data_IF_158934621884
#
_entry.id   IF_158934621884
#
_cell.length_a   1.000
_cell.length_b   1.000
_cell.length_c   1.000
_cell.angle_alpha   90.00
_cell.angle_beta   90.00
_cell.angle_gamma   90.00
#
_symmetry.space_group_name_H-M   'P 1'
#
loop_
_entity.id
_entity.type
_entity.pdbx_description
1 polymer ?
#
# COMPACT_ATOMS: atom_id res chain seq x y z
N UNK A 1 13.13 5.53 0.65
CA UNK A 1 13.37 7.15 1.14
C UNK A 1 13.02 6.35 2.92
N UNK A 2 11.51 6.06 3.15
CA UNK A 2 10.98 5.95 4.59
C UNK A 2 12.35 5.23 5.40
N UNK A 3 12.83 4.35 4.65
CA UNK A 3 14.10 3.80 5.53
C UNK A 3 15.51 4.59 5.55
N UNK A 4 15.68 5.57 4.67
CA UNK A 4 16.94 6.27 4.82
C UNK A 4 17.84 5.55 3.96
N UNK A 5 17.52 4.33 3.15
CA UNK A 5 17.72 3.47 2.08
C UNK A 5 18.02 4.51 0.68
N UNK A 6 18.71 4.29 0.26
CA UNK A 6 18.80 4.29 -1.65
C UNK A 6 17.73 4.39 -2.07
N UNK A 7 17.28 4.85 -3.10
CA UNK A 7 16.05 4.60 -3.69
C UNK A 7 16.09 3.88 -4.91
N UNK A 8 15.39 2.82 -4.43
CA UNK A 8 15.16 1.33 -5.35
C UNK A 8 14.46 1.60 -6.44
N UNK A 9 14.12 2.65 -7.62
CA UNK A 9 13.07 3.52 -8.44
C UNK A 9 11.77 2.67 -8.62
N UNK A 10 12.49 1.53 -9.31
CA UNK A 10 11.05 0.87 -9.90
C UNK A 10 10.02 0.42 -8.83
N UNK A 11 11.00 -0.45 -7.75
CA UNK A 11 10.25 -0.96 -6.41
C UNK A 11 9.23 -0.06 -5.86
N UNK A 12 9.77 1.62 -5.90
CA UNK A 12 8.77 2.49 -4.96
C UNK A 12 7.92 3.14 -5.88
N UNK A 13 8.04 3.13 -7.26
CA UNK A 13 7.28 3.44 -8.08
C UNK A 13 5.88 2.61 -8.07
N UNK A 14 6.28 1.41 -8.09
CA UNK A 14 5.23 0.05 -8.16
C UNK A 14 4.52 0.39 -6.83
N UNK A 15 5.41 0.43 -5.82
CA UNK A 15 4.18 0.52 -4.29
C UNK A 15 3.45 1.40 -4.37
N UNK A 16 3.83 2.74 -4.91
CA UNK A 16 2.98 3.97 -5.26
C UNK A 16 1.75 3.32 -6.04
N UNK A 17 1.99 2.91 -7.37
CA UNK A 17 0.85 2.26 -8.04
C UNK A 17 0.31 1.73 -7.17
N UNK A 18 0.64 1.15 -6.21
CA UNK A 18 -0.46 0.08 -5.37
C UNK A 18 -1.15 0.36 -4.93
N UNK A 19 -0.71 1.65 -3.78
CA UNK A 19 -1.72 2.59 -3.00
C UNK A 19 -2.46 3.24 -3.84
N UNK A 20 -2.50 4.04 -5.05
CA UNK A 20 -3.48 4.64 -6.06
C UNK A 20 -4.01 3.66 -6.41
N UNK A 21 -3.78 2.40 -7.22
CA UNK A 21 -4.79 1.20 -7.28
C UNK A 21 -5.89 0.67 -6.24
N UNK A 22 -4.99 0.55 -5.05
CA UNK A 22 -6.50 0.41 -3.94
C UNK A 22 -7.05 1.48 -4.00
N UNK A 23 -6.68 2.83 -4.28
CA UNK A 23 -7.50 4.34 -3.68
C UNK A 23 -8.44 4.19 -4.65
N UNK A 24 -8.21 3.75 -5.81
CA UNK A 24 -9.16 3.85 -6.53
C UNK A 24 -10.19 2.53 -6.77
N UNK A 25 -9.94 1.75 -6.46
CA UNK A 25 -10.68 0.71 -6.36
C UNK A 25 -11.72 0.35 -4.99
N UNK A 26 -10.74 0.97 -3.55
CA UNK A 26 -11.84 0.87 -2.21
C UNK A 26 -12.09 2.20 -1.91
N UNK A 27 -12.41 3.33 -2.64
CA UNK A 27 -12.42 4.24 -1.99
C UNK A 27 -11.73 5.22 -0.83
N UNK A 28 -10.85 4.09 -0.16
CA UNK A 28 -9.89 4.77 0.97
C UNK A 28 -8.27 4.16 0.61
N UNK A 29 -7.85 4.90 1.25
CA UNK A 29 -6.04 4.46 1.37
C UNK A 29 -5.97 2.99 2.52
N UNK A 30 -4.70 2.00 1.92
CA UNK A 30 -4.70 1.18 2.47
C UNK A 30 -4.19 1.57 3.96
N UNK A 31 -3.41 2.30 3.46
CA UNK A 31 -2.55 2.69 5.35
C UNK A 31 -3.06 4.39 5.44
N UNK A 32 -3.37 4.46 6.61
CA UNK A 32 -3.96 5.99 6.85
C UNK A 32 -3.70 6.17 8.58
N UNK A 33 -3.87 7.15 9.17
CA UNK A 33 -3.87 7.33 10.67
C UNK A 33 -2.98 8.60 10.74
N UNK A 34 -3.87 9.86 11.59
CA UNK A 34 -3.45 11.12 12.13
C UNK A 34 -2.20 11.09 13.06
N UNK A 35 -1.86 10.08 13.55
CA UNK A 35 -0.41 9.79 14.07
C UNK A 35 0.42 9.06 13.53
N UNK A 36 1.65 10.11 12.63
CA UNK A 36 3.09 9.72 11.88
C UNK A 36 3.58 8.69 12.48
N UNK A 37 3.96 8.49 13.46
CA UNK A 37 4.63 7.33 13.88
C UNK A 37 3.90 5.71 13.66
N UNK A 38 2.60 5.93 14.38
CA UNK A 38 1.49 5.11 13.66
C UNK A 38 1.15 4.82 12.73
N UNK A 39 1.24 5.66 11.51
CA UNK A 39 0.79 5.79 10.44
C UNK A 39 2.57 4.73 9.62
N UNK A 40 3.24 5.10 9.93
CA UNK A 40 4.90 4.07 9.23
C UNK A 40 4.94 2.97 9.66
N UNK A 41 4.39 2.78 10.91
CA UNK A 41 4.06 1.42 11.43
C UNK A 41 2.98 0.46 10.95
N UNK A 42 2.07 1.10 10.54
CA UNK A 42 0.84 0.44 9.68
C UNK A 42 1.52 0.31 8.16
N UNK A 43 2.23 1.32 7.40
CA UNK A 43 3.27 1.19 6.08
C UNK A 43 4.04 0.26 6.39
N UNK A 44 5.02 0.17 7.35
CA UNK A 44 5.93 -0.53 7.42
C UNK A 44 5.63 -2.89 7.32
N UNK A 45 4.65 -2.58 8.37
CA UNK A 45 3.65 -3.92 9.02
C UNK A 45 3.26 -4.70 7.15
N UNK A 46 2.95 -3.61 6.21
CA UNK A 46 2.16 -3.70 4.92
C UNK A 46 0.88 -4.59 4.83
N UNK A 47 0.46 -4.56 6.13
CA UNK A 47 -0.95 -5.17 6.51
C UNK A 47 -2.51 -4.04 6.10
N UNK A 48 -2.76 -4.76 5.08
CA UNK A 48 -3.88 -3.44 4.77
C UNK A 48 -5.21 -4.03 4.59
N UNK A 49 -6.66 -3.41 5.18
CA UNK A 49 -7.88 -4.59 4.59
C UNK A 49 -8.15 -4.95 3.38
N UNK A 50 -8.52 -6.39 3.07
CA UNK A 50 -8.93 -6.76 1.88
C UNK A 50 -10.54 -6.39 1.79
N UNK A 51 -11.45 -5.73 1.22
CA UNK A 51 -12.50 -5.90 0.96
C UNK A 51 -13.20 -7.22 0.08
N UNK A 52 -14.43 -7.68 0.51
CA UNK A 52 -15.06 -9.00 -0.33
C UNK A 52 -15.44 -8.83 -1.67
N UNK A 53 -15.31 -7.78 -2.00
CA UNK A 53 -15.97 -7.43 -3.35
C UNK A 53 -15.19 -7.72 -4.18
N UNK A 54 -13.38 -7.52 -3.88
CA UNK A 54 -13.12 -7.54 -4.92
C UNK A 54 -12.60 -8.61 -5.43
N UNK A 55 -12.30 -8.84 -6.55
CA UNK A 55 -11.67 -10.14 -7.36
C UNK A 55 -10.43 -10.73 -6.66
N UNK A 56 -10.50 -11.98 -7.08
CA UNK A 56 -9.13 -12.32 -6.37
C UNK A 56 -7.77 -12.31 -7.64
N UNK A 57 -7.77 -11.70 -8.26
CA UNK A 57 -6.61 -11.72 -8.79
C UNK A 57 -6.38 -10.42 -8.84
N UNK A 58 -7.09 -9.64 -8.37
CA UNK A 58 -6.69 -7.97 -8.14
C UNK A 58 -6.85 -8.21 -6.66
N UNK A 59 -6.87 -8.86 -5.56
CA UNK A 59 -6.32 -9.06 -4.66
C UNK A 59 -4.68 -9.84 -4.36
N UNK A 60 -4.98 -10.33 -5.46
CA UNK A 60 -3.56 -11.04 -5.91
C UNK A 60 -2.14 -9.95 -6.78
N UNK A 61 -2.41 -8.69 -7.16
CA UNK A 61 -1.89 -8.05 -7.83
C UNK A 61 -1.58 -6.78 -6.68
N UNK A 62 -2.62 -6.81 -5.77
CA UNK A 62 -2.30 -5.76 -4.92
C UNK A 62 -1.52 -6.04 -3.88
N UNK A 63 -1.28 -7.77 -3.23
CA UNK A 63 -0.43 -7.81 -2.75
C UNK A 63 0.79 -7.90 -3.17
N UNK A 64 0.87 -8.18 -4.17
CA UNK A 64 2.57 -8.22 -4.89
C UNK A 64 3.31 -6.99 -5.03
N UNK A 65 2.64 -5.61 -5.15
CA UNK A 65 2.73 -4.16 -5.30
C UNK A 65 2.88 -3.90 -3.84
N UNK A 66 2.04 -4.00 -3.24
CA UNK A 66 2.18 -3.74 -1.74
C UNK A 66 2.44 -4.78 -0.52
#
# INVERSE_FOLDING_TARGET
VISGKLYAGPEVDVWSCGVILYALLCGTLPFDDEHVPTLFRKIKSGIFPIPEYLNKSVVSLLCNML
#
